data_IF_154139501418
#
_entry.id   IF_154139501418
#
_cell.length_a   1.000
_cell.length_b   1.000
_cell.length_c   1.000
_cell.angle_alpha   90.00
_cell.angle_beta   90.00
_cell.angle_gamma   90.00
#
_symmetry.space_group_name_H-M   'P 1'
#
loop_
_entity.id
_entity.type
_entity.pdbx_description
1 polymer ?
#
# COMPACT_ATOMS: atom_id res chain seq x y z
N UNK A 1 47.13 14.44 -27.79
CA UNK A 1 46.14 15.12 -26.99
C UNK A 1 45.01 15.00 -26.95
N UNK A 2 44.68 14.20 -25.27
CA UNK A 2 43.43 13.26 -25.14
C UNK A 2 42.72 14.81 -24.74
N UNK A 3 41.29 14.67 -25.26
CA UNK A 3 40.27 15.88 -25.27
C UNK A 3 39.91 15.40 -24.05
N UNK A 4 39.97 16.52 -22.91
CA UNK A 4 39.42 16.82 -21.64
C UNK A 4 37.58 16.95 -21.72
N UNK A 5 37.21 15.77 -21.67
CA UNK A 5 35.40 15.63 -21.69
C UNK A 5 35.29 16.73 -20.68
N UNK A 6 35.05 17.96 -20.98
CA UNK A 6 34.15 18.79 -19.98
C UNK A 6 32.59 18.30 -20.19
N UNK A 7 31.72 17.70 -19.47
CA UNK A 7 30.70 18.15 -19.32
C UNK A 7 30.51 18.94 -18.33
N UNK A 8 29.10 19.52 -18.69
CA UNK A 8 28.89 20.91 -19.20
C UNK A 8 28.85 21.66 -17.74
N UNK A 9 28.94 21.32 -16.51
CA UNK A 9 29.01 21.74 -14.79
C UNK A 9 29.94 21.90 -14.53
N UNK A 10 29.87 22.07 -13.15
CA UNK A 10 31.21 22.36 -12.25
C UNK A 10 31.82 21.03 -11.43
N UNK A 11 33.21 20.74 -11.42
CA UNK A 11 33.67 19.53 -10.97
C UNK A 11 33.05 18.20 -10.50
N UNK A 12 32.40 18.87 -9.42
CA UNK A 12 30.98 18.04 -8.63
C UNK A 12 29.87 17.72 -9.00
N UNK A 13 29.20 18.40 -9.83
CA UNK A 13 28.42 17.85 -10.96
C UNK A 13 28.48 17.03 -12.15
N UNK A 14 30.04 17.33 -12.61
CA UNK A 14 30.36 15.72 -13.47
C UNK A 14 30.76 14.61 -12.92
N UNK A 15 31.15 14.78 -11.34
CA UNK A 15 31.41 13.67 -10.04
C UNK A 15 30.36 13.03 -10.61
N UNK A 16 29.05 13.53 -9.53
CA UNK A 16 27.42 13.39 -10.06
C UNK A 16 27.40 12.39 -10.89
N UNK A 17 27.67 13.13 -12.27
CA UNK A 17 26.94 12.34 -13.51
C UNK A 17 27.93 11.26 -13.73
N UNK A 18 29.04 11.00 -13.60
CA UNK A 18 30.06 9.93 -13.38
C UNK A 18 29.66 8.52 -12.40
N UNK A 19 29.45 8.93 -11.19
CA UNK A 19 28.56 8.17 -10.30
C UNK A 19 27.27 7.58 -10.41
N UNK A 20 26.39 8.37 -11.33
CA UNK A 20 25.16 7.48 -11.95
C UNK A 20 25.15 6.68 -12.85
N UNK A 21 26.04 7.20 -14.14
CA UNK A 21 27.03 6.09 -14.97
C UNK A 21 27.27 4.86 -14.21
N UNK A 22 28.28 4.91 -13.63
CA UNK A 22 29.08 4.28 -12.76
C UNK A 22 27.82 2.71 -12.05
N UNK A 23 26.88 3.45 -11.62
CA UNK A 23 26.01 2.64 -11.07
C UNK A 23 25.60 1.61 -12.17
N UNK A 24 24.97 2.65 -13.50
CA UNK A 24 24.65 1.64 -14.80
C UNK A 24 25.60 0.66 -15.42
N UNK A 25 26.87 0.82 -15.33
CA UNK A 25 27.87 -0.03 -15.59
C UNK A 25 27.84 -0.94 -14.98
N UNK A 26 27.75 -1.04 -13.37
CA UNK A 26 27.77 -1.81 -12.61
C UNK A 26 26.01 -2.84 -12.34
N UNK A 27 25.40 -2.46 -12.35
CA UNK A 27 23.84 -2.84 -13.24
C UNK A 27 24.14 -3.73 -14.64
N UNK A 28 24.94 -3.39 -15.47
CA UNK A 28 24.96 -4.36 -16.26
C UNK A 28 25.96 -5.29 -16.66
N UNK A 29 26.97 -4.93 -15.39
CA UNK A 29 28.25 -5.83 -15.14
C UNK A 29 27.67 -6.95 -14.33
N UNK A 30 26.33 -6.84 -13.45
CA UNK A 30 26.08 -8.11 -12.88
C UNK A 30 24.56 -8.24 -13.54
N UNK A 31 24.29 -8.04 -14.36
CA UNK A 31 23.38 -8.71 -14.50
C UNK A 31 22.97 -9.75 -15.37
N UNK A 32 24.03 -10.55 -16.16
CA UNK A 32 23.88 -11.60 -16.82
C UNK A 32 24.74 -13.10 -15.34
N UNK A 33 25.56 -12.63 -14.57
CA UNK A 33 25.49 -12.86 -13.53
C UNK A 33 24.23 -13.51 -12.77
N UNK A 34 23.19 -12.45 -12.48
CA UNK A 34 22.25 -12.44 -11.44
C UNK A 34 20.91 -13.30 -12.15
N UNK A 35 20.44 -13.05 -13.97
CA UNK A 35 20.28 -14.17 -14.69
C UNK A 35 20.34 -15.48 -13.88
N UNK A 36 21.89 -15.81 -14.21
CA UNK A 36 21.88 -17.21 -13.88
C UNK A 36 22.21 -18.02 -12.75
N UNK A 37 22.17 -17.25 -11.78
CA UNK A 37 21.99 -17.52 -10.30
C UNK A 37 20.37 -17.78 -10.14
N UNK A 38 19.75 -16.62 -10.58
CA UNK A 38 18.15 -16.47 -10.32
C UNK A 38 17.56 -18.03 -10.97
N UNK A 39 18.37 -18.07 -11.92
CA UNK A 39 17.81 -19.93 -12.52
C UNK A 39 18.15 -20.93 -11.85
N UNK A 40 19.26 -20.64 -10.94
CA UNK A 40 19.65 -22.06 -10.56
C UNK A 40 18.34 -21.98 -8.97
N UNK A 41 18.38 -20.60 -8.25
CA UNK A 41 17.22 -20.88 -7.39
C UNK A 41 15.66 -20.92 -8.03
N UNK A 42 15.52 -20.39 -8.97
CA UNK A 42 14.27 -20.96 -9.75
C UNK A 42 14.27 -22.69 -9.84
N UNK A 43 15.37 -23.54 -10.20
CA UNK A 43 15.70 -24.45 -9.83
C UNK A 43 15.06 -25.60 -8.84
N UNK A 44 16.04 -24.81 -7.87
CA UNK A 44 15.37 -25.20 -6.36
C UNK A 44 13.72 -24.51 -5.95
N UNK A 45 14.00 -23.70 -5.88
CA UNK A 45 12.67 -23.00 -5.36
C UNK A 45 11.30 -23.39 -6.07
N UNK A 46 11.51 -23.40 -7.42
CA UNK A 46 9.82 -23.67 -8.57
C UNK A 46 10.10 -24.96 -8.67
N UNK A 47 11.37 -26.27 -9.00
CA UNK A 47 10.23 -27.70 -8.77
C UNK A 47 10.55 -28.10 -7.43
N UNK A 48 10.48 -27.29 -6.78
CA UNK A 48 10.07 -27.78 -5.22
C UNK A 48 8.75 -28.70 -4.95
N UNK A 49 7.66 -27.78 -6.20
CA UNK A 49 6.41 -29.08 -6.38
C UNK A 49 6.64 -30.57 -7.37
N UNK A 50 7.78 -31.27 -6.88
CA UNK A 50 7.48 -32.80 -7.32
C UNK A 50 6.54 -33.35 -7.86
N UNK A 51 4.69 -32.90 -7.63
CA UNK A 51 3.86 -33.33 -8.29
C UNK A 51 2.93 -32.40 -8.70
N UNK A 52 2.93 -31.72 -8.48
CA UNK A 52 2.11 -30.38 -9.30
C UNK A 52 2.05 -30.89 -10.79
N UNK A 53 1.02 -30.97 -11.50
CA UNK A 53 1.15 -31.16 -13.08
C UNK A 53 0.92 -29.45 -13.57
N UNK A 54 2.16 -29.42 -13.78
CA UNK A 54 2.39 -28.06 -14.86
C UNK A 54 1.17 -28.19 -15.79
N UNK A 55 1.32 -29.30 -16.49
CA UNK A 55 0.74 -29.49 -17.89
C UNK A 55 -1.16 -29.49 -17.65
N UNK A 56 -1.49 -29.50 -16.23
CA UNK A 56 -3.16 -28.94 -16.06
C UNK A 56 -2.95 -27.85 -15.59
N UNK A 57 -2.53 -26.69 -15.52
CA UNK A 57 -2.90 -25.51 -16.11
C UNK A 57 -3.83 -25.22 -17.57
N UNK A 58 -5.31 -26.06 -16.94
CA UNK A 58 -5.86 -25.80 -18.16
C UNK A 58 -5.76 -24.34 -18.67
N UNK A 59 -5.61 -23.92 -19.84
CA UNK A 59 -5.93 -22.59 -20.76
C UNK A 59 -7.37 -22.67 -21.04
N UNK A 60 -8.04 -21.75 -20.17
CA UNK A 60 -9.43 -21.50 -20.82
C UNK A 60 -9.17 -21.52 -22.25
N UNK A 61 -10.33 -22.73 -23.05
CA UNK A 61 -10.04 -22.73 -24.41
C UNK A 61 -11.05 -22.10 -25.43
N UNK A 62 -11.49 -21.46 -24.63
CA UNK A 62 -13.09 -19.96 -25.09
C UNK A 62 -12.07 -18.93 -24.67
N UNK A 63 -11.40 -18.54 -24.02
CA UNK A 63 -11.47 -16.91 -23.81
C UNK A 63 -9.58 -16.71 -23.30
N UNK A 64 -8.70 -16.07 -23.72
CA UNK A 64 -7.62 -16.17 -23.50
C UNK A 64 -7.27 -14.86 -22.58
N UNK A 65 -8.53 -13.84 -22.28
CA UNK A 65 -8.54 -12.51 -21.34
C UNK A 65 -9.83 -12.88 -20.44
N UNK A 66 -9.96 -14.20 -19.45
CA UNK A 66 -10.57 -14.61 -18.66
C UNK A 66 -10.47 -13.56 -17.49
N UNK A 67 -10.65 -12.67 -17.26
CA UNK A 67 -10.84 -11.80 -16.15
C UNK A 67 -11.14 -11.27 -15.22
N UNK A 68 -9.89 -11.65 -13.71
CA UNK A 68 -10.27 -11.72 -12.35
C UNK A 68 -11.93 -11.07 -12.32
N UNK A 69 -12.17 -10.03 -12.64
CA UNK A 69 -13.60 -9.52 -12.18
C UNK A 69 -14.90 -10.39 -12.66
N UNK A 70 -14.99 -11.51 -13.70
CA UNK A 70 -15.96 -11.66 -14.18
C UNK A 70 -16.03 -13.20 -14.22
N UNK A 71 -15.66 -13.80 -12.73
CA UNK A 71 -15.49 -15.34 -12.67
C UNK A 71 -16.92 -16.07 -13.10
N UNK A 72 -17.74 -15.21 -12.50
CA UNK A 72 -19.48 -15.91 -12.30
C UNK A 72 -19.84 -16.03 -14.19
N UNK A 73 -19.47 -15.53 -14.74
CA UNK A 73 -20.13 -15.75 -16.37
C UNK A 73 -19.54 -16.78 -17.21
N UNK A 74 -18.36 -17.18 -17.18
CA UNK A 74 -17.74 -18.48 -17.68
C UNK A 74 -18.42 -19.43 -17.61
N UNK A 75 -18.93 -20.23 -18.59
CA UNK A 75 -19.92 -21.45 -18.45
C UNK A 75 -18.89 -22.53 -17.53
N UNK A 76 -17.46 -22.64 -18.15
CA UNK A 76 -16.59 -23.54 -17.70
C UNK A 76 -16.01 -23.41 -15.91
N UNK A 77 -15.97 -22.12 -15.86
CA UNK A 77 -15.64 -22.07 -14.12
C UNK A 77 -17.04 -21.90 -13.50
N UNK A 78 -18.22 -21.88 -14.29
CA UNK A 78 -19.67 -22.25 -12.90
C UNK A 78 -19.68 -23.66 -12.54
N UNK A 79 -19.45 -24.78 -13.31
CA UNK A 79 -19.57 -25.86 -13.17
C UNK A 79 -18.39 -26.57 -12.03
N UNK A 80 -17.26 -26.10 -12.35
CA UNK A 80 -16.26 -26.49 -11.32
C UNK A 80 -16.02 -25.23 -10.53
N UNK A 81 -16.83 -25.92 -9.13
CA UNK A 81 -16.05 -25.13 -7.87
C UNK A 81 -14.35 -25.03 -7.92
N UNK A 82 -14.02 -23.12 -8.61
CA UNK A 82 -12.66 -23.15 -8.79
C UNK A 82 -11.83 -24.02 -7.48
N UNK A 83 -11.43 -24.58 -7.32
CA UNK A 83 -10.11 -24.68 -7.08
C UNK A 83 -9.12 -24.20 -7.38
N UNK A 84 -8.61 -23.61 -6.20
CA UNK A 84 -7.43 -22.72 -6.92
C UNK A 84 -6.42 -23.67 -7.19
N UNK A 85 -5.39 -23.61 -7.84
CA UNK A 85 -4.40 -24.25 -8.08
C UNK A 85 -3.94 -23.60 -6.54
N UNK A 86 -3.53 -24.41 -5.92
CA UNK A 86 -3.17 -23.81 -4.56
C UNK A 86 -1.79 -23.35 -5.03
N UNK A 87 -1.40 -21.84 -5.35
CA UNK A 87 0.32 -21.81 -5.41
C UNK A 87 0.88 -22.78 -4.80
N UNK A 88 2.16 -23.47 -5.26
CA UNK A 88 2.24 -24.58 -4.26
C UNK A 88 2.75 -23.86 -3.24
N UNK A 89 2.40 -24.03 -1.92
CA UNK A 89 2.83 -23.53 -0.54
C UNK A 89 3.85 -24.00 -0.14
N UNK A 90 4.67 -24.98 -1.42
CA UNK A 90 6.01 -24.79 -0.82
C UNK A 90 7.14 -24.35 -1.57
N UNK A 91 6.78 -23.65 -3.16
CA UNK A 91 7.83 -22.82 -4.08
C UNK A 91 7.09 -21.42 -2.87
N UNK A 92 5.34 -20.99 -2.10
CA UNK A 92 5.65 -20.07 -1.42
C UNK A 92 6.43 -20.02 -0.61
N UNK A 93 6.72 -21.37 0.58
CA UNK A 93 7.28 -21.31 1.42
C UNK A 93 8.84 -21.63 1.11
N UNK A 94 9.36 -21.46 0.17
CA UNK A 94 10.88 -21.80 -0.25
C UNK A 94 11.12 -20.25 -0.52
N UNK A 95 10.47 -19.98 -1.56
CA UNK A 95 10.53 -17.91 -1.38
C UNK A 95 10.78 -17.40 -0.15
N UNK A 96 9.72 -17.41 1.14
CA UNK A 96 9.90 -16.91 2.11
C UNK A 96 11.41 -17.33 3.01
N UNK A 97 11.54 -18.79 2.94
CA UNK A 97 12.71 -19.07 3.73
C UNK A 97 14.27 -18.69 2.53
N UNK A 98 13.82 -18.54 1.80
CA UNK A 98 15.36 -17.77 0.41
C UNK A 98 15.42 -16.32 1.25
N UNK A 99 14.25 -16.11 1.56
CA UNK A 99 14.21 -14.28 1.84
C UNK A 99 15.14 -13.93 3.02
N UNK A 100 15.82 -13.10 3.48
CA UNK A 100 16.84 -12.64 3.99
C UNK A 100 16.32 -11.50 4.83
N UNK A 101 15.84 -10.23 3.93
CA UNK A 101 15.87 -8.60 4.60
C UNK A 101 14.38 -9.06 4.29
N UNK A 102 13.01 -8.41 5.27
CA UNK A 102 11.64 -7.96 5.18
C UNK A 102 11.07 -9.25 4.45
N UNK A 103 9.75 -9.28 3.47
CA UNK A 103 9.18 -10.09 3.31
C UNK A 103 8.66 -9.95 1.71
N UNK A 104 8.41 -11.01 1.27
CA UNK A 104 8.60 -11.05 0.13
C UNK A 104 7.12 -10.27 -0.83
N UNK A 105 8.03 -9.46 -2.21
CA UNK A 105 7.13 -8.80 -2.89
C UNK A 105 5.90 -9.57 -3.44
N UNK A 106 4.75 -9.47 -3.26
CA UNK A 106 4.02 -10.41 -3.88
C UNK A 106 3.19 -9.71 -4.99
N UNK A 107 3.08 -8.65 -5.08
CA UNK A 107 2.56 -7.40 -6.06
C UNK A 107 3.02 -7.25 -6.61
N UNK A 108 4.27 -7.62 -7.40
CA UNK A 108 5.06 -7.44 -8.46
C UNK A 108 4.86 -8.51 -8.86
N UNK A 109 4.60 -9.63 -8.37
CA UNK A 109 4.86 -11.36 -9.29
C UNK A 109 3.51 -11.58 -9.33
N UNK A 110 3.51 -12.85 -10.70
CA UNK A 110 2.11 -13.35 -11.03
C UNK A 110 2.92 -14.82 -10.38
N UNK A 111 1.84 -15.38 -9.65
CA UNK A 111 2.09 -16.66 -9.29
C UNK A 111 2.22 -17.62 -9.77
N UNK A 112 1.31 -17.45 -10.69
CA UNK A 112 0.80 -18.07 -12.56
C UNK A 112 2.16 -18.80 -12.97
N UNK A 113 3.01 -17.73 -12.92
CA UNK A 113 4.08 -18.14 -13.64
C UNK A 113 5.57 -18.35 -12.93
N UNK A 114 5.01 -18.66 -11.68
CA UNK A 114 6.87 -18.83 -10.59
C UNK A 114 7.66 -19.93 -11.34
N UNK A 115 6.70 -21.07 -11.56
CA UNK A 115 6.94 -22.43 -12.24
C UNK A 115 8.02 -22.16 -13.44
N UNK A 116 7.27 -21.96 -14.36
CA UNK A 116 8.08 -21.33 -15.91
C UNK A 116 8.73 -19.87 -16.18
N UNK A 117 9.14 -19.44 -15.14
CA UNK A 117 9.73 -17.95 -15.20
C UNK A 117 10.39 -17.79 -13.93
N UNK A 118 11.63 -17.79 -14.10
CA UNK A 118 12.77 -17.37 -12.86
C UNK A 118 12.39 -16.22 -12.19
N UNK A 119 11.89 -15.23 -13.62
CA UNK A 119 11.48 -13.61 -13.44
C UNK A 119 10.71 -13.33 -12.03
N UNK A 120 9.59 -14.32 -12.46
CA UNK A 120 8.55 -13.82 -11.37
C UNK A 120 9.19 -14.36 -10.01
N UNK A 121 9.69 -15.38 -9.90
CA UNK A 121 10.75 -15.51 -8.68
C UNK A 121 11.69 -14.37 -8.39
N UNK A 122 11.97 -13.91 -8.97
CA UNK A 122 12.99 -12.83 -8.64
C UNK A 122 12.37 -11.49 -8.43
N UNK A 123 11.10 -11.29 -9.31
CA UNK A 123 10.38 -10.04 -8.67
C UNK A 123 9.89 -10.45 -6.81
N UNK A 124 9.89 -11.42 -6.33
CA UNK A 124 9.29 -11.87 -4.90
C UNK A 124 10.65 -10.84 -4.14
N UNK A 125 11.57 -10.65 -4.62
CA UNK A 125 13.03 -9.93 -4.15
C UNK A 125 13.17 -8.68 -4.55
N UNK A 126 11.97 -7.76 -4.86
CA UNK A 126 12.00 -6.68 -5.32
C UNK A 126 11.69 -5.73 -4.14
N UNK A 127 12.01 -4.06 -4.36
CA UNK A 127 10.80 -3.74 -2.95
C UNK A 127 9.28 -3.24 -3.27
N UNK A 128 8.45 -3.16 -2.25
CA UNK A 128 7.11 -3.36 -2.91
C UNK A 128 6.10 -3.12 -3.70
N UNK A 129 6.54 -1.96 -4.39
CA UNK A 129 5.30 -0.92 -5.63
C UNK A 129 7.17 -0.89 -6.70
N UNK A 130 6.51 -0.48 -7.71
CA UNK A 130 7.05 -0.31 -9.09
C UNK A 130 7.55 -1.09 -9.96
N UNK A 131 7.75 -2.26 -9.59
CA UNK A 131 8.44 -3.52 -10.53
C UNK A 131 7.34 -4.34 -11.45
N UNK A 132 6.01 -4.03 -10.83
CA UNK A 132 4.73 -5.51 -11.48
C UNK A 132 4.67 -5.38 -12.93
N UNK A 133 5.60 -4.31 -13.80
CA UNK A 133 5.30 -4.08 -15.23
C UNK A 133 6.86 -4.36 -15.64
N UNK A 134 7.22 -4.62 -15.20
CA UNK A 134 9.15 -4.96 -15.37
C UNK A 134 9.03 -6.48 -15.84
N UNK A 135 9.69 -6.67 -17.13
CA UNK A 135 9.29 -8.02 -17.64
C UNK A 135 10.57 -8.74 -17.84
N UNK A 136 11.68 -8.37 -17.26
CA UNK A 136 12.93 -9.22 -17.40
C UNK A 136 14.06 -8.47 -16.43
N UNK A 137 15.19 -9.13 -15.70
CA UNK A 137 15.67 -8.55 -15.16
C UNK A 137 16.86 -7.07 -15.80
N UNK A 138 16.77 -7.31 -17.31
CA UNK A 138 17.45 -6.50 -18.15
C UNK A 138 17.02 -5.14 -18.12
N UNK A 139 15.39 -4.87 -18.03
CA UNK A 139 15.08 -4.22 -17.79
C UNK A 139 14.98 -3.39 -16.53
N UNK A 140 15.49 -3.92 -15.43
CA UNK A 140 15.27 -3.60 -13.75
C UNK A 140 16.54 -2.20 -13.83
N UNK A 141 16.18 -1.34 -13.02
CA UNK A 141 16.72 -0.28 -12.62
C UNK A 141 18.06 -1.24 -11.48
N UNK A 142 19.31 -0.65 -11.67
CA UNK A 142 20.32 -0.39 -10.62
C UNK A 142 19.74 -1.33 -9.11
N UNK A 143 18.66 -0.13 -8.36
CA UNK A 143 18.13 -0.66 -7.62
C UNK A 143 17.64 -1.92 -7.12
N UNK A 144 16.59 -2.78 -8.08
CA UNK A 144 15.95 -3.63 -8.38
C UNK A 144 17.16 -4.70 -8.35
N UNK A 145 18.40 -4.56 -9.54
CA UNK A 145 19.32 -5.81 -9.44
C UNK A 145 20.04 -6.19 -8.11
N UNK A 146 20.34 -4.83 -7.15
CA UNK A 146 20.88 -4.65 -5.62
C UNK A 146 19.89 -5.44 -4.91
N UNK A 147 18.87 -4.81 -5.17
CA UNK A 147 17.97 -5.56 -3.65
C UNK A 147 17.59 -6.96 -3.82
N UNK A 148 17.25 -7.12 -5.46
CA UNK A 148 17.17 -9.25 -5.55
C UNK A 148 18.51 -9.55 -4.81
N UNK A 149 19.71 -9.17 -5.06
CA UNK A 149 20.74 -9.63 -4.24
C UNK A 149 21.12 -9.54 -2.88
N UNK A 150 20.42 -8.41 -2.86
CA UNK A 150 20.53 -8.26 -1.28
C UNK A 150 19.44 -9.01 -0.29
N UNK A 151 18.83 -9.38 -0.35
CA UNK A 151 17.10 -9.85 -0.17
C UNK A 151 17.08 -11.39 -0.16
N UNK A 152 17.56 -11.77 -1.20
CA UNK A 152 17.74 -13.23 -1.49
C UNK A 152 18.98 -14.00 -0.80
N UNK A 153 19.16 -15.04 0.22
CA UNK A 153 19.41 -15.66 0.94
C UNK A 153 20.71 -16.18 -0.08
N UNK A 154 20.40 -16.39 -1.50
CA UNK A 154 20.96 -17.75 -2.37
C UNK A 154 22.39 -16.91 -2.41
N UNK A 155 22.27 -15.25 -2.84
CA UNK A 155 23.21 -14.40 -3.57
C UNK A 155 24.24 -13.89 -2.47
N UNK A 156 23.84 -14.05 -0.72
CA UNK A 156 24.85 -14.29 0.24
C UNK A 156 25.81 -15.44 0.18
N UNK A 157 25.37 -16.75 0.01
CA UNK A 157 25.94 -17.87 0.02
C UNK A 157 26.45 -17.61 -1.19
N UNK A 158 26.69 -17.25 -2.45
CA UNK A 158 27.62 -17.04 -3.23
C UNK A 158 28.59 -15.97 -3.38
N UNK A 159 28.05 -14.93 -2.98
CA UNK A 159 29.34 -13.82 -3.36
C UNK A 159 30.24 -14.18 -1.62
N UNK A 160 31.35 -13.55 -2.02
CA UNK A 160 32.09 -13.29 -1.05
C UNK A 160 31.72 -13.11 0.27
N UNK A 161 32.60 -14.35 1.34
CA UNK A 161 32.40 -15.02 3.20
C UNK A 161 32.20 -13.17 3.77
N UNK A 162 32.68 -12.12 3.26
CA UNK A 162 32.27 -10.58 3.36
C UNK A 162 30.70 -10.31 3.95
N UNK A 163 29.62 -11.01 2.86
CA UNK A 163 28.42 -11.09 3.11
C UNK A 163 27.54 -11.74 3.91
N UNK A 164 28.31 -12.68 4.34
CA UNK A 164 27.71 -13.38 5.83
C UNK A 164 27.52 -12.77 6.70
N UNK A 165 26.86 -13.42 7.31
CA UNK A 165 26.33 -12.23 9.18
C UNK A 165 26.86 -13.59 10.19
N UNK A 166 27.69 -12.82 11.06
CA UNK A 166 27.44 -11.37 11.47
C UNK A 166 29.30 -11.00 10.89
N UNK A 167 29.33 -9.94 9.47
CA UNK A 167 30.77 -9.30 8.90
C UNK A 167 31.41 -8.86 10.34
N UNK A 168 32.90 -9.08 10.25
CA UNK A 168 33.42 -8.19 10.62
C UNK A 168 33.23 -6.56 11.36
N UNK A 169 33.45 -6.40 12.37
CA UNK A 169 32.82 -4.62 13.23
C UNK A 169 33.25 -3.91 12.29
N UNK A 170 34.23 -4.06 11.86
CA UNK A 170 34.96 -2.89 10.66
C UNK A 170 34.84 -3.05 9.86
N UNK A 171 34.16 -3.92 8.47
CA UNK A 171 33.38 -4.29 7.19
C UNK A 171 32.20 -4.30 7.02
N UNK A 172 31.90 -3.38 6.52
CA UNK A 172 30.23 -3.50 5.61
C UNK A 172 30.24 -4.34 4.34
N UNK A 173 29.51 -5.36 4.72
CA UNK A 173 28.93 -6.09 3.28
C UNK A 173 28.85 -5.32 1.99
N UNK A 174 29.73 -6.05 1.09
CA UNK A 174 29.65 -4.94 -0.42
C UNK A 174 28.14 -4.99 -0.65
N UNK A 175 27.69 -5.50 -0.89
CA UNK A 175 25.90 -5.53 -1.19
C UNK A 175 25.51 -4.35 -0.99
N UNK A 176 25.83 -4.01 0.73
CA UNK A 176 24.95 -3.51 1.60
C UNK A 176 25.84 -1.67 1.47
N UNK A 177 26.87 -1.61 0.97
CA UNK A 177 27.50 -0.81 0.20
C UNK A 177 27.08 0.15 -0.59
N UNK A 178 27.21 -1.05 -1.89
CA UNK A 178 26.61 -0.76 -2.77
C UNK A 178 25.39 -0.09 -3.36
N UNK A 179 24.05 -0.36 -2.34
CA UNK A 179 22.97 -0.30 -2.56
C UNK A 179 23.24 1.37 -1.62
N UNK A 180 24.15 1.70 -0.77
CA UNK A 180 24.00 3.07 0.07
C UNK A 180 24.98 4.26 -0.92
N UNK A 181 25.64 4.03 -1.70
CA UNK A 181 25.86 4.53 -2.79
C UNK A 181 24.80 4.64 -3.83
N UNK A 182 24.11 3.67 -4.07
CA UNK A 182 22.93 4.28 -4.95
C UNK A 182 22.28 4.89 -4.19
N UNK A 183 21.72 4.62 -2.79
CA UNK A 183 20.98 5.73 -2.23
C UNK A 183 21.51 7.42 -2.15
N UNK A 184 23.00 7.42 -1.81
CA UNK A 184 23.38 8.74 -2.00
C UNK A 184 23.55 9.14 -2.87
N UNK A 185 23.72 8.82 -3.99
CA UNK A 185 24.00 9.48 -6.11
C UNK A 185 22.59 9.53 -6.13
N UNK A 186 21.64 9.28 -5.73
CA UNK A 186 20.01 9.16 -6.13
C UNK A 186 19.25 10.59 -5.20
N UNK A 187 19.25 10.54 -3.92
CA UNK A 187 19.17 11.54 -2.95
C UNK A 187 20.19 12.59 -2.70
N UNK A 188 21.06 13.27 -3.73
CA UNK A 188 21.72 14.29 -3.11
C UNK A 188 21.24 15.45 -3.88
N UNK A 189 20.67 16.37 -3.11
CA UNK A 189 19.64 16.86 -3.78
C UNK A 189 20.45 18.48 -5.09
N UNK A 190 21.33 18.11 -4.20
CA UNK A 190 22.11 19.13 -5.61
C UNK A 190 23.01 18.72 -6.69
N UNK A 191 22.92 17.14 -6.90
CA UNK A 191 23.57 16.31 -8.02
C UNK A 191 24.92 16.34 -8.04
N UNK A 192 25.55 16.87 -6.42
CA UNK A 192 26.76 16.91 -6.64
C UNK A 192 27.86 16.07 -6.03
N UNK A 193 28.88 15.78 -6.14
CA UNK A 193 29.28 14.24 -5.11
C UNK A 193 31.30 14.81 -5.46
N UNK A 194 31.80 14.62 -4.25
CA UNK A 194 33.15 15.34 -4.11
C UNK A 194 34.11 13.93 -4.79
N UNK A 195 35.45 14.51 -5.32
CA UNK A 195 36.29 13.56 -5.63
C UNK A 195 36.87 12.52 -5.06
N UNK A 196 36.81 12.45 -3.83
CA UNK A 196 36.64 11.65 -2.34
C UNK A 196 35.98 10.54 -2.38
N UNK A 197 34.29 10.95 -2.03
CA UNK A 197 33.55 10.20 -2.54
C UNK A 197 33.27 9.57 -4.06
N UNK A 198 33.73 9.70 -4.95
CA UNK A 198 33.51 9.31 -6.50
C UNK A 198 34.33 8.66 -6.34
N UNK A 199 36.03 8.55 -5.41
CA UNK A 199 36.87 7.68 -5.37
C UNK A 199 36.52 6.14 -4.72
N UNK A 200 35.42 6.64 -3.65
CA UNK A 200 35.44 5.62 -2.59
C UNK A 200 34.30 5.25 -3.34
N UNK A 201 33.18 5.30 -4.57
CA UNK A 201 31.96 5.10 -4.58
C UNK A 201 32.63 3.70 -5.89
N UNK A 202 33.37 4.25 -6.30
CA UNK A 202 34.51 3.39 -7.66
C UNK A 202 34.88 2.19 -7.23
N UNK A 203 35.76 2.03 -6.52
CA UNK A 203 36.13 1.23 -5.22
C UNK A 203 35.40 0.19 -4.54
N UNK A 204 34.17 0.71 -4.47
CA UNK A 204 33.02 -0.35 -3.91
C UNK A 204 32.51 -0.51 -4.88
N UNK A 205 32.21 -0.57 -5.83
CA UNK A 205 31.66 -0.62 -7.53
C UNK A 205 32.28 -2.17 -7.77
N UNK A 206 33.90 -1.40 -7.93
CA UNK A 206 34.93 -2.71 -8.57
C UNK A 206 35.13 -3.31 -7.31
N UNK A 207 35.03 -3.53 -6.13
CA UNK A 207 35.33 -4.01 -5.31
C UNK A 207 34.22 -5.22 -5.34
N UNK A 208 33.16 -4.95 -5.60
CA UNK A 208 32.10 -6.21 -5.24
C UNK A 208 32.19 -6.71 -6.58
N UNK A 209 32.19 -6.21 -8.18
CA UNK A 209 32.21 -6.99 -9.20
C UNK A 209 33.55 -7.48 -9.74
N UNK A 210 34.56 -7.27 -8.84
CA UNK A 210 35.70 -8.20 -8.97
C UNK A 210 35.85 -9.22 -7.80
N UNK A 211 34.51 -9.71 -7.31
CA UNK A 211 34.40 -10.46 -6.32
C UNK A 211 35.37 -11.92 -6.94
N UNK A 212 35.96 -12.47 -5.94
CA UNK A 212 37.21 -13.43 -6.64
C UNK A 212 36.48 -15.10 -6.47
N UNK A 213 35.34 -14.85 -5.92
CA UNK A 213 34.37 -16.56 -5.98
C UNK A 213 33.75 -16.36 -7.10
N UNK A 214 32.73 -15.83 -7.87
CA UNK A 214 32.04 -16.23 -8.76
C UNK A 214 32.00 -14.52 -10.20
N UNK A 215 32.05 -13.84 -9.58
CA UNK A 215 32.23 -12.35 -10.68
C UNK A 215 33.59 -12.44 -11.33
N UNK A 216 34.62 -12.43 -10.65
CA UNK A 216 35.90 -12.64 -11.40
C UNK A 216 35.93 -13.33 -13.31
N UNK A 217 35.15 -14.17 -13.02
CA UNK A 217 35.45 -15.07 -14.02
C UNK A 217 33.81 -14.47 -15.44
N UNK A 218 32.62 -13.53 -14.42
CA UNK A 218 32.27 -13.74 -15.84
C UNK A 218 32.39 -11.94 -16.88
N UNK A 219 32.32 -12.66 -17.77
CA UNK A 219 32.92 -11.55 -18.71
C UNK A 219 32.15 -10.15 -18.87
N UNK A 220 30.76 -10.29 -18.34
CA UNK A 220 30.15 -8.70 -18.58
C UNK A 220 30.56 -7.73 -16.69
N UNK A 221 31.22 -8.55 -15.29
CA UNK A 221 31.69 -8.24 -14.65
C UNK A 221 32.96 -7.54 -14.60
N UNK A 222 33.72 -7.79 -15.75
CA UNK A 222 35.11 -7.85 -16.10
C UNK A 222 34.93 -6.45 -17.28
N UNK A 223 34.21 -6.74 -17.69
CA UNK A 223 33.81 -5.35 -18.80
C UNK A 223 33.53 -4.22 -18.44
N UNK A 224 32.85 -4.38 -16.93
CA UNK A 224 32.11 -3.06 -16.51
C UNK A 224 33.27 -2.45 -15.38
N UNK A 225 34.47 -3.39 -14.94
CA UNK A 225 35.61 -3.17 -13.99
C UNK A 225 36.38 -2.03 -15.07
N UNK A 226 36.20 -2.46 -16.18
CA UNK A 226 37.46 -1.95 -16.98
C UNK A 226 36.79 -0.49 -16.99
N UNK A 227 35.32 -0.46 -17.44
CA UNK A 227 34.60 0.71 -18.01
C UNK A 227 34.68 1.85 -16.80
N UNK A 228 34.19 0.94 -15.34
CA UNK A 228 34.48 1.97 -14.10
C UNK A 228 36.04 2.78 -14.38
N UNK A 229 36.91 1.76 -14.17
CA UNK A 229 38.19 2.49 -14.17
C UNK A 229 38.57 3.47 -15.28
N UNK A 230 37.81 3.65 -16.72
CA UNK A 230 38.55 4.44 -17.65
C UNK A 230 37.52 5.51 -17.20
N UNK A 231 35.95 5.51 -16.85
CA UNK A 231 35.37 6.38 -16.09
C UNK A 231 36.26 7.16 -15.15
N UNK A 232 37.37 6.25 -14.08
CA UNK A 232 37.35 7.11 -12.74
C UNK A 232 38.97 8.15 -13.45
N UNK A 233 39.35 7.59 -14.21
CA UNK A 233 40.24 7.92 -14.91
C UNK A 233 40.43 8.75 -16.25
N UNK A 234 38.95 8.91 -16.89
CA UNK A 234 38.60 10.19 -17.36
C UNK A 234 39.30 9.39 -19.10
N UNK A 235 38.78 8.20 -19.24
CA UNK A 235 39.50 7.71 -20.25
C UNK A 235 38.83 7.41 -21.68
N UNK A 236 37.36 7.19 -20.93
CA UNK A 236 35.99 7.32 -21.69
C UNK A 236 36.15 8.20 -23.00
N UNK A 237 35.89 7.72 -24.63
CA UNK A 237 35.38 8.57 -25.47
C UNK A 237 34.49 9.42 -25.55
N UNK A 238 34.00 10.54 -25.99
CA UNK A 238 32.90 11.67 -26.04
C UNK A 238 31.75 10.88 -26.58
N UNK A 239 31.96 10.01 -27.39
CA UNK A 239 31.14 9.29 -27.99
C UNK A 239 30.42 8.12 -27.84
N UNK A 240 31.17 7.38 -26.58
CA UNK A 240 30.80 6.63 -25.66
C UNK A 240 30.15 7.37 -24.16
N UNK A 241 30.75 8.46 -23.66
CA UNK A 241 29.93 9.14 -23.20
C UNK A 241 28.75 9.57 -23.53
N UNK A 242 28.57 9.83 -24.48
CA UNK A 242 27.27 10.26 -25.17
C UNK A 242 25.90 9.38 -25.48
N UNK A 243 26.40 7.74 -25.66
CA UNK A 243 25.79 6.83 -25.64
C UNK A 243 25.26 6.49 -24.13
N UNK A 244 26.25 6.58 -23.62
CA UNK A 244 25.31 6.64 -22.03
C UNK A 244 24.52 7.28 -21.46
N UNK A 245 24.95 8.76 -21.58
CA UNK A 245 24.20 9.89 -21.48
C UNK A 245 23.13 9.93 -22.07
N UNK A 246 22.95 9.65 -23.06
CA UNK A 246 21.13 9.03 -24.04
C UNK A 246 20.77 7.95 -23.10
N UNK A 247 21.43 7.24 -23.05
CA UNK A 247 20.37 6.39 -22.13
C UNK A 247 20.05 6.50 -20.86
N UNK A 248 21.19 7.37 -20.21
CA UNK A 248 20.95 8.09 -18.56
C UNK A 248 19.65 8.99 -18.93
N UNK A 249 19.64 9.66 -19.74
CA UNK A 249 18.32 11.01 -20.21
C UNK A 249 17.32 10.09 -20.26
N UNK A 250 17.24 9.50 -21.15
CA UNK A 250 15.61 8.49 -21.67
C UNK A 250 15.47 8.11 -20.21
N UNK A 251 15.63 7.29 -19.34
CA UNK A 251 15.62 7.01 -18.18
C UNK A 251 14.96 8.16 -17.64
N UNK A 252 15.64 9.29 -16.73
CA UNK A 252 15.46 10.57 -16.14
C UNK A 252 13.79 10.90 -17.10
N UNK A 253 13.66 11.01 -18.43
CA UNK A 253 12.88 12.05 -18.79
C UNK A 253 11.33 10.75 -19.08
N UNK A 254 11.45 8.94 -18.71
CA UNK A 254 10.27 8.48 -18.54
C UNK A 254 10.35 8.63 -16.96
N UNK A 255 11.14 8.46 -15.82
CA UNK A 255 10.92 9.10 -14.54
C UNK A 255 9.81 9.83 -14.18
N UNK A 256 10.21 11.16 -14.91
CA UNK A 256 9.19 12.26 -14.87
C UNK A 256 7.94 12.26 -15.36
N UNK A 257 7.71 11.18 -16.57
CA UNK A 257 6.25 11.01 -16.58
C UNK A 257 5.97 10.22 -16.13
N UNK A 258 6.41 8.97 -15.38
CA UNK A 258 5.88 8.20 -14.08
C UNK A 258 5.77 9.21 -13.03
N UNK A 259 6.65 10.37 -12.45
CA UNK A 259 6.03 11.02 -11.26
C UNK A 259 5.04 11.16 -11.87
N UNK A 260 5.02 12.26 -12.91
CA UNK A 260 3.60 13.36 -13.28
C UNK A 260 2.28 11.89 -13.35
N UNK A 261 2.57 11.33 -14.06
CA UNK A 261 1.18 10.23 -13.84
C UNK A 261 0.79 9.80 -12.17
N UNK A 262 2.26 9.61 -11.31
CA UNK A 262 1.56 9.31 -10.10
C UNK A 262 1.01 10.09 -9.23
N UNK A 263 1.24 11.76 -9.69
CA UNK A 263 0.72 12.47 -9.24
C UNK A 263 -0.55 12.24 -9.53
N UNK A 264 -0.94 12.65 -10.60
CA UNK A 264 -2.48 12.47 -11.20
C UNK A 264 -3.43 11.53 -11.02
N UNK A 265 -2.66 10.37 -10.59
CA UNK A 265 -3.67 9.20 -9.97
C UNK A 265 -3.88 9.43 -8.70
N UNK A 266 -2.94 10.00 -7.93
CA UNK A 266 -2.61 10.36 -6.47
C UNK A 266 -4.27 11.52 -6.20
N UNK A 267 -3.92 12.37 -6.87
CA UNK A 267 -5.08 13.75 -6.84
C UNK A 267 -6.69 13.12 -7.25
N UNK A 268 -6.49 12.34 -8.28
CA UNK A 268 -7.98 11.33 -8.89
C UNK A 268 -8.63 10.82 -7.52
N UNK A 269 -7.79 10.00 -7.17
CA UNK A 269 -7.89 9.10 -5.88
C UNK A 269 -8.71 10.33 -4.28
N UNK A 270 -7.92 10.96 -4.14
CA UNK A 270 -7.96 11.74 -3.30
C UNK A 270 -9.35 12.81 -3.88
N UNK A 271 -9.69 12.97 -5.17
CA UNK A 271 -11.12 13.82 -5.14
C UNK A 271 -11.71 12.57 -5.00
N UNK A 272 -11.86 11.48 -5.46
CA UNK A 272 -12.65 10.34 -5.24
C UNK A 272 -12.97 9.91 -4.03
N UNK A 273 -11.89 10.07 -2.69
CA UNK A 273 -12.01 9.50 -1.46
C UNK A 273 -13.12 10.82 -0.72
N UNK A 274 -12.61 12.24 -0.85
CA UNK A 274 -13.23 13.34 -0.76
C UNK A 274 -14.66 13.36 -1.22
N UNK A 275 -15.12 12.93 -2.67
CA UNK A 275 -16.84 12.67 -3.03
C UNK A 275 -17.33 11.62 -1.94
N UNK A 276 -16.70 10.56 -1.97
CA UNK A 276 -17.18 9.61 -1.05
C UNK A 276 -17.71 10.28 0.39
N UNK A 277 -16.84 10.57 1.10
CA UNK A 277 -17.12 11.62 2.35
C UNK A 277 -17.84 12.46 2.65
N UNK A 278 -18.01 13.30 1.34
CA UNK A 278 -19.79 14.13 1.06
C UNK A 278 -20.77 13.59 1.26
N UNK A 279 -20.83 12.52 0.50
CA UNK A 279 -21.77 11.81 0.42
C UNK A 279 -22.44 10.73 1.53
N UNK A 280 -21.21 10.39 2.36
CA UNK A 280 -21.38 9.61 3.44
C UNK A 280 -21.89 10.97 4.63
N UNK A 281 -21.62 11.96 4.76
CA UNK A 281 -22.16 13.08 5.30
C UNK A 281 -23.50 13.40 5.37
N UNK A 282 -23.86 13.86 3.68
CA UNK A 282 -24.61 14.12 3.39
C UNK A 282 -26.15 13.24 3.72
N UNK A 283 -25.81 11.93 3.43
CA UNK A 283 -26.87 10.47 4.05
C UNK A 283 -26.96 10.65 5.13
N UNK A 284 -25.68 10.99 6.42
CA UNK A 284 -25.45 11.17 8.31
C UNK A 284 -26.69 12.59 8.31
N UNK A 285 -26.75 13.46 7.73
CA UNK A 285 -27.59 14.60 7.85
C UNK A 285 -28.66 14.67 7.50
N UNK A 286 -29.13 13.47 6.63
CA UNK A 286 -30.34 13.07 6.23
C UNK A 286 -31.25 12.59 7.54
N UNK A 287 -29.96 11.47 7.90
CA UNK A 287 -30.78 10.36 9.10
C UNK A 287 -31.35 11.25 10.13
N UNK A 288 -30.15 12.20 10.76
CA UNK A 288 -30.10 12.85 11.62
C UNK A 288 -31.44 13.76 11.82
N UNK A 289 -31.85 14.56 10.74
CA UNK A 289 -32.76 15.09 10.55
C UNK A 289 -34.61 14.41 10.33
N UNK A 290 -34.03 13.67 9.78
CA UNK A 290 -35.17 12.15 10.37
C UNK A 290 -35.35 12.06 11.47
N UNK A 291 -34.77 11.92 12.46
CA UNK A 291 -34.43 11.08 13.77
C UNK A 291 -34.67 12.24 14.71
N UNK A 292 -34.30 13.57 14.06
CA UNK A 292 -35.10 15.00 15.49
C UNK A 292 -36.35 15.14 15.19
N UNK A 293 -37.17 14.85 13.63
CA UNK A 293 -38.46 15.16 13.56
C UNK A 293 -39.04 13.81 14.38
N UNK A 294 -39.00 12.95 13.74
CA UNK A 294 -39.34 11.25 14.59
C UNK A 294 -39.46 11.94 16.50
N UNK A 295 -38.42 12.02 16.68
CA UNK A 295 -38.69 12.65 17.79
C UNK A 295 -39.40 13.89 18.52
N UNK A 296 -39.27 15.12 17.77
CA UNK A 296 -40.27 16.31 18.06
C UNK A 296 -41.89 15.82 17.68
N UNK A 297 -42.18 14.96 17.20
CA UNK A 297 -43.58 14.67 17.02
C UNK A 297 -43.68 13.61 17.59
N UNK A 298 -43.26 12.96 18.11
CA UNK A 298 -43.00 11.93 20.00
C UNK A 298 -43.61 12.57 20.90
N UNK A 299 -42.94 13.41 21.31
CA UNK A 299 -42.38 14.41 22.36
C UNK A 299 -43.87 15.03 22.67
N UNK A 300 -44.32 15.76 21.26
CA UNK A 300 -45.47 16.64 21.51
C UNK A 300 -47.07 15.97 21.43
N UNK A 301 -46.71 14.41 21.14
CA UNK A 301 -48.00 13.35 21.59
C UNK A 301 -47.79 12.83 22.82
N UNK A 302 -46.62 13.01 23.15
CA UNK A 302 -46.62 12.44 24.96
C UNK A 302 -47.25 14.36 25.62
N UNK A 303 -46.49 14.85 25.38
CA UNK A 303 -47.03 16.34 25.86
C UNK A 303 -48.53 16.53 25.80
N UNK A 304 -49.38 16.63 24.68
CA UNK A 304 -50.54 16.66 24.36
C UNK A 304 -51.75 15.54 25.32
N UNK A 305 -50.85 14.09 25.17
CA UNK A 305 -51.63 12.90 25.93
C UNK A 305 -51.54 13.41 27.46
N UNK A 306 -50.58 14.19 27.95
CA UNK A 306 -50.01 14.21 29.33
C UNK A 306 -51.31 16.01 29.31
N UNK A 307 -51.16 16.60 28.72
CA UNK A 307 -52.71 18.07 28.71
C UNK A 307 -53.49 17.30 29.14
N UNK A 308 -54.10 16.44 28.17
CA UNK A 308 -55.33 15.83 27.92
C UNK A 308 -56.08 15.00 29.26
N UNK A 309 -54.85 14.13 29.65
CA UNK A 309 -55.26 13.70 31.43
C UNK A 309 -54.80 14.69 32.52
N UNK A 310 -54.25 15.57 32.49
CA UNK A 310 -54.59 16.91 33.44
C UNK A 310 -55.85 17.53 33.31
N UNK A 311 -56.22 18.07 32.44
CA UNK A 311 -57.28 18.63 31.90
C UNK A 311 -58.86 17.74 32.29
N UNK A 312 -58.40 16.21 32.58
CA UNK A 312 -59.53 15.51 32.48
C UNK A 312 -59.54 15.12 34.31
N UNK A 313 -58.42 15.05 34.65
CA UNK A 313 -58.45 15.15 36.28
C UNK A 313 -58.92 16.13 37.47
N UNK A 314 -58.72 17.43 36.24
CA UNK A 314 -59.21 18.77 36.89
C UNK A 314 -60.76 18.75 36.94
N UNK A 315 -61.60 18.71 35.66
CA UNK A 315 -62.62 18.66 35.19
C UNK A 315 -63.52 17.75 36.46
N UNK A 316 -63.42 16.48 36.54
CA UNK A 316 -63.38 15.44 37.59
C UNK A 316 -63.35 16.26 38.77
N UNK A 317 -62.34 16.30 39.00
CA UNK A 317 -61.79 17.24 40.64
C UNK A 317 -63.10 18.00 40.99
N UNK A 318 -63.06 19.21 39.74
CA UNK A 318 -63.97 20.50 39.81
C UNK A 318 -65.64 19.80 40.09
N UNK A 319 -65.87 19.01 39.27
CA UNK A 319 -67.42 18.09 39.41
C UNK A 319 -67.57 17.92 41.05
N UNK A 320 -66.55 17.04 41.54
CA UNK A 320 -66.76 16.27 42.64
C UNK A 320 -67.10 17.37 43.76
N UNK A 321 -65.85 18.45 43.34
CA UNK A 321 -65.87 20.08 44.58
C UNK A 321 -67.75 20.59 44.46
N UNK A 322 -68.19 20.48 42.92
CA UNK A 322 -69.24 21.37 43.10
C UNK A 322 -70.45 20.41 43.74
N UNK A 323 -70.66 18.93 43.15
CA UNK A 323 -71.60 18.11 44.19
C UNK A 323 -71.15 17.87 45.20
N UNK A 324 -70.26 17.95 46.20
CA UNK A 324 -70.38 17.88 47.41
C UNK A 324 -71.01 19.33 48.15
N UNK A 325 -70.19 20.85 47.28
CA UNK A 325 -70.73 21.70 47.63
C UNK A 325 -72.23 22.01 47.72
N UNK A 326 -72.68 21.48 46.62
CA UNK A 326 -74.56 21.44 46.16
C UNK A 326 -75.09 21.02 47.32
N UNK A 327 -74.34 19.42 47.53
CA UNK A 327 -75.19 18.79 48.95
C UNK A 327 -74.86 19.35 49.96
N UNK A 328 -74.25 19.62 50.57
CA UNK A 328 -73.81 21.01 51.40
C UNK A 328 -75.01 22.07 51.94
N UNK A 329 -75.26 22.35 50.85
CA UNK A 329 -76.44 23.83 50.26
C UNK A 329 -77.82 22.80 50.68
N UNK A 330 -78.25 21.70 50.44
CA UNK A 330 -79.42 21.04 50.30
C UNK A 330 -79.20 21.10 52.04
N UNK A 331 -78.17 19.63 52.33
CA UNK A 331 -78.51 19.88 54.01
C UNK A 331 -78.54 21.14 54.57
N UNK A 332 -78.09 22.32 54.40
CA UNK A 332 -77.95 23.74 55.75
C UNK A 332 -79.91 23.95 55.12
N UNK A 333 -80.17 23.53 54.02
CA UNK A 333 -81.46 24.35 53.60
C UNK A 333 -81.91 23.77 54.24
N UNK A 334 -82.44 22.08 54.15
CA UNK A 334 -83.21 21.07 54.81
C UNK A 334 -83.40 21.47 56.41
N UNK A 335 -82.34 22.00 57.19
CA UNK A 335 -81.52 22.15 58.38
C UNK A 335 -82.89 23.31 59.16
N UNK A 336 -81.95 24.49 58.18
CA UNK A 336 -82.96 25.27 58.06
C UNK A 336 -84.92 25.85 57.79
N UNK A 337 -85.32 24.75 57.25
CA UNK A 337 -86.22 24.24 57.06
C UNK A 337 -87.10 23.86 57.72
N UNK A 338 -86.50 22.76 58.83
CA UNK A 338 -86.73 22.08 59.99
C UNK A 338 -86.71 23.46 61.07
N UNK A 339 -85.84 23.91 61.11
CA UNK A 339 -85.87 25.00 62.36
C UNK A 339 -86.92 25.62 62.43
N UNK A 340 -87.19 26.53 60.26
CA UNK A 340 -88.27 27.27 60.86
C UNK A 340 -90.00 26.70 61.06
N UNK A 341 -89.82 24.97 60.85
CA UNK A 341 -91.00 24.73 60.73
C UNK A 341 -91.47 24.11 62.41
N UNK A 342 -90.21 24.26 63.39
CA UNK A 342 -90.33 24.10 64.95
C UNK A 342 -90.70 25.26 65.45
N UNK A 343 -90.19 26.17 64.31
CA UNK A 343 -90.22 27.65 65.23
C UNK A 343 -92.09 27.51 64.95
N UNK A 344 -92.64 27.68 63.36
CA UNK A 344 -93.97 27.83 63.53
C UNK A 344 -95.01 26.70 64.44
N UNK A 345 -94.65 25.79 64.39
CA UNK A 345 -95.09 24.44 65.29
C UNK A 345 -94.87 25.06 66.87
N UNK A 346 -94.09 25.85 67.34
CA UNK A 346 -94.33 26.28 68.73
C UNK A 346 -95.01 27.48 68.84
N UNK A 347 -95.17 28.67 67.71
CA UNK A 347 -95.71 29.75 68.15
C UNK A 347 -97.29 29.90 67.61
N UNK A 348 -97.97 28.31 67.11
CA UNK A 348 -99.33 27.59 67.22
C UNK A 348 -100.01 27.42 68.02
N UNK A 349 -98.78 26.12 69.42
CA UNK A 349 -99.08 25.88 70.00
C UNK A 349 -99.05 26.36 71.45
N UNK A 350 -98.72 28.07 71.16
CA UNK A 350 -98.72 29.17 72.27
C UNK A 350 -99.80 29.69 71.96
N UNK A 351 -100.65 30.08 70.93
CA UNK A 351 -101.91 30.71 70.65
C UNK A 351 -102.95 29.97 71.04
#
# INVERSE_FOLDING_TARGET
>A
MAAKTHLIGDKETNNWFKACIGLNVTKEGLTNFLCAELQKVHTVVGRSCGNCPIENLIQCPTNPYCNKRKRNYCPFHKSQKPQPCPICDNVKHNIILQHRYGGPSWRNTRAEKWVLNYWEIGKCYLPPDGYSSISSVQESDFNGVISIMLNCLHFHTCLSPLCLSPPPPDKQCPLEQVRQIGRDVRHTSDCKVTDADLQDYFKALSTLLADPQYLQHDPSAIIACTRLSDLQNDRMSFEELGKLLKEVNETLEEAKKTGKRFSEIAERTLSKHLQKLDATNQLGLIRLKKKTTVGEQRLHSKTKFGEHRLERKTQFGAQRIESSVQHGIERMQQAANKTAQADYERDVAGS
#
